data_IF_514684613083
#
_entry.id   IF_514684613083
#
_cell.length_a   1.000
_cell.length_b   1.000
_cell.length_c   1.000
_cell.angle_alpha   90.00
_cell.angle_beta   90.00
_cell.angle_gamma   90.00
#
_symmetry.space_group_name_H-M   'P 1'
#
loop_
_entity.id
_entity.type
_entity.pdbx_description
1 polymer ?
#
# COMPACT_ATOMS: atom_id res chain seq x y z
N UNK A 1 -36.02 38.55 24.10
CA UNK A 1 -36.24 36.42 24.10
C UNK A 1 -35.61 36.34 23.13
N UNK A 2 -34.20 35.99 22.73
CA UNK A 2 -33.81 35.30 21.76
C UNK A 2 -32.79 33.80 22.43
N UNK A 3 -33.20 32.56 21.97
CA UNK A 3 -32.33 31.56 22.62
C UNK A 3 -31.22 31.16 22.25
N UNK A 4 -30.38 30.62 23.54
CA UNK A 4 -29.17 30.23 23.48
C UNK A 4 -29.30 29.44 23.30
N UNK A 5 -28.96 28.40 22.24
CA UNK A 5 -28.49 27.12 21.88
C UNK A 5 -27.47 27.03 20.91
N UNK A 6 -26.43 26.95 21.42
CA UNK A 6 -25.08 26.90 20.85
C UNK A 6 -24.19 26.61 21.79
N UNK A 7 -24.43 25.64 22.48
CA UNK A 7 -23.19 25.00 23.46
C UNK A 7 -23.07 23.31 23.68
N UNK A 8 -24.19 22.65 23.35
CA UNK A 8 -23.88 21.39 22.85
C UNK A 8 -23.71 20.59 21.17
N UNK A 9 -23.82 21.64 20.63
CA UNK A 9 -23.13 21.10 19.25
C UNK A 9 -21.45 20.77 19.38
N UNK A 10 -20.89 21.86 19.93
CA UNK A 10 -19.29 21.87 20.09
C UNK A 10 -18.56 20.59 21.26
N UNK A 11 -19.63 20.19 21.82
CA UNK A 11 -19.18 18.69 22.55
C UNK A 11 -18.93 17.61 21.51
N UNK A 12 -20.05 17.34 20.64
CA UNK A 12 -20.06 15.88 20.04
C UNK A 12 -19.12 16.14 18.87
N UNK A 13 -18.55 17.31 17.66
CA UNK A 13 -17.88 17.11 17.36
C UNK A 13 -16.52 16.90 17.42
N UNK A 14 -16.06 17.45 19.01
CA UNK A 14 -14.83 17.39 19.59
C UNK A 14 -14.41 15.85 19.93
N UNK A 15 -15.56 15.03 20.45
CA UNK A 15 -15.66 13.91 20.67
C UNK A 15 -15.23 12.56 19.86
N UNK A 16 -15.99 12.60 18.44
CA UNK A 16 -15.76 12.46 17.36
C UNK A 16 -14.56 12.40 17.23
N UNK A 17 -14.13 13.43 16.28
CA UNK A 17 -12.26 13.99 16.61
C UNK A 17 -11.27 12.86 16.64
N UNK A 18 -11.66 12.99 18.45
CA UNK A 18 -10.74 12.11 19.10
C UNK A 18 -11.05 10.82 19.59
N UNK A 19 -11.84 9.87 19.34
CA UNK A 19 -12.62 8.90 18.89
C UNK A 19 -11.57 8.01 17.34
N UNK A 20 -12.20 9.12 16.55
CA UNK A 20 -11.22 8.79 14.98
C UNK A 20 -9.89 8.74 15.45
N UNK A 21 -9.15 9.42 15.95
CA UNK A 21 -7.89 9.48 16.39
C UNK A 21 -7.42 8.63 16.72
N UNK A 22 -8.31 7.81 17.76
CA UNK A 22 -7.74 6.57 18.69
C UNK A 22 -7.72 5.44 17.80
N UNK A 23 -8.78 5.66 16.63
CA UNK A 23 -8.68 4.31 16.01
C UNK A 23 -7.77 3.97 14.91
N UNK A 24 -7.29 5.52 14.19
CA UNK A 24 -6.37 5.69 13.30
C UNK A 24 -5.22 5.22 14.33
N UNK A 25 -4.56 5.55 15.65
CA UNK A 25 -3.69 5.00 16.17
C UNK A 25 -3.63 3.92 16.40
N UNK A 26 -5.10 3.16 16.91
CA UNK A 26 -4.89 1.44 17.24
C UNK A 26 -4.68 0.91 15.91
N UNK A 27 -5.09 0.97 14.86
CA UNK A 27 -4.73 0.70 13.57
C UNK A 27 -3.34 0.58 12.95
N UNK A 28 -2.70 1.38 13.26
CA UNK A 28 -0.93 1.83 12.92
C UNK A 28 -0.21 1.00 13.86
N UNK A 29 -0.50 0.72 15.34
CA UNK A 29 -0.22 -0.36 16.12
C UNK A 29 -0.17 -1.66 15.54
N UNK A 30 -1.62 -2.45 15.33
CA UNK A 30 -1.63 -3.39 14.42
C UNK A 30 -0.94 -3.56 13.42
N UNK A 31 -0.82 -2.51 12.14
CA UNK A 31 -0.16 -2.77 10.84
C UNK A 31 1.32 -2.75 10.95
N UNK A 32 1.90 -1.84 12.31
CA UNK A 32 3.74 -2.26 12.34
C UNK A 32 3.38 -3.62 12.96
N UNK A 33 2.71 -4.19 13.82
CA UNK A 33 2.79 -5.40 14.28
C UNK A 33 2.72 -6.10 13.46
N UNK A 34 1.85 -6.09 12.80
CA UNK A 34 1.63 -7.27 10.76
C UNK A 34 3.02 -7.26 10.72
N UNK A 35 3.30 -5.68 9.92
CA UNK A 35 4.49 -5.76 9.76
C UNK A 35 5.89 -6.37 9.88
N UNK A 36 6.21 -6.27 11.14
CA UNK A 36 7.01 -6.77 11.74
C UNK A 36 8.72 -6.55 11.12
N UNK A 37 9.40 -7.14 11.20
CA UNK A 37 11.06 -7.19 10.29
C UNK A 37 10.96 -7.23 9.20
N UNK A 38 9.27 -7.39 8.20
CA UNK A 38 9.13 -7.35 6.68
C UNK A 38 8.40 -6.49 6.38
N UNK A 39 9.23 -5.85 4.84
CA UNK A 39 8.27 -5.10 3.99
C UNK A 39 7.47 -5.87 3.66
N UNK A 40 6.29 -4.94 3.49
CA UNK A 40 5.01 -5.81 2.92
C UNK A 40 4.23 -4.71 2.47
N UNK A 41 3.90 -4.92 1.10
CA UNK A 41 2.75 -4.40 0.12
C UNK A 41 1.98 -3.59 0.74
N UNK A 42 1.32 -2.21 0.55
CA UNK A 42 0.28 -1.37 1.24
C UNK A 42 -1.18 -2.42 0.73
N UNK A 43 -1.74 -2.71 -0.01
CA UNK A 43 -2.79 -3.67 -0.24
C UNK A 43 -2.83 -4.58 0.60
N UNK A 44 -1.40 -5.20 1.49
CA UNK A 44 -1.71 -6.40 2.29
C UNK A 44 -1.82 -5.91 3.94
N UNK A 45 -1.69 -4.64 4.01
CA UNK A 45 -1.56 -3.99 5.09
C UNK A 45 -3.13 -3.46 5.37
N UNK A 46 -3.56 -3.02 3.90
CA UNK A 46 -4.75 -2.69 4.38
C UNK A 46 -5.81 -3.81 4.34
N UNK A 47 -5.33 -5.18 3.66
CA UNK A 47 -6.21 -6.53 3.71
C UNK A 47 -5.93 -6.44 5.72
N UNK A 48 -5.29 -6.86 6.09
CA UNK A 48 -5.26 -7.11 7.72
C UNK A 48 -5.57 -6.27 8.21
N UNK A 49 -6.07 -4.92 8.36
CA UNK A 49 -6.48 -3.88 8.83
C UNK A 49 -8.17 -3.98 8.50
N UNK A 50 -8.96 -4.37 7.78
CA UNK A 50 -10.05 -4.81 7.33
C UNK A 50 -10.07 -6.02 7.87
N UNK A 51 -9.62 -7.05 8.26
CA UNK A 51 -9.88 -8.18 8.80
C UNK A 51 -9.57 -7.59 10.18
N UNK A 52 -9.37 -6.88 10.60
CA UNK A 52 -9.06 -6.37 11.78
C UNK A 52 -10.42 -4.86 12.54
N UNK A 53 -11.29 -5.13 11.18
CA UNK A 53 -12.50 -4.27 11.47
C UNK A 53 -12.52 -2.59 11.19
N UNK A 54 -11.44 -2.34 10.79
CA UNK A 54 -10.92 -1.16 10.57
C UNK A 54 -12.19 -0.49 8.75
N UNK A 55 -12.53 0.64 9.22
CA UNK A 55 -13.26 1.07 8.05
C UNK A 55 -12.23 1.56 7.26
N UNK A 56 -12.72 1.68 5.12
CA UNK A 56 -11.96 2.43 4.69
C UNK A 56 -11.40 3.74 4.79
N UNK A 57 -12.07 4.86 5.73
CA UNK A 57 -11.39 6.07 5.84
C UNK A 57 -10.32 6.06 6.61
N UNK A 58 -10.53 5.12 7.97
CA UNK A 58 -9.79 5.24 8.67
C UNK A 58 -8.33 4.18 7.87
N UNK A 59 -8.64 2.90 7.28
CA UNK A 59 -7.41 2.34 6.53
C UNK A 59 -6.33 3.69 5.79
N UNK A 60 -7.39 4.52 5.04
CA UNK A 60 -6.85 4.97 4.25
C UNK A 60 -6.25 6.10 5.19
N UNK A 61 -6.27 6.57 6.24
CA UNK A 61 -5.50 7.86 7.28
C UNK A 61 -4.55 6.84 7.92
N UNK A 62 -4.73 5.58 8.39
CA UNK A 62 -3.47 4.43 8.84
C UNK A 62 -2.44 4.43 7.49
N UNK A 63 -2.78 3.80 6.52
CA UNK A 63 -2.00 3.76 5.24
C UNK A 63 -0.75 5.03 4.95
N UNK A 64 -1.37 6.26 5.01
CA UNK A 64 -1.30 7.65 4.39
C UNK A 64 -0.18 7.25 5.07
N UNK A 65 0.10 7.77 6.86
CA UNK A 65 0.64 7.81 8.03
C UNK A 65 1.66 6.74 7.59
N UNK A 66 1.68 5.71 7.73
CA UNK A 66 2.55 4.39 7.79
C UNK A 66 3.55 4.89 6.05
N UNK A 67 3.29 5.89 5.24
CA UNK A 67 3.98 5.65 4.09
C UNK A 67 4.51 7.12 4.30
N UNK A 68 3.61 8.16 4.87
CA UNK A 68 4.69 9.54 5.37
C UNK A 68 5.66 9.31 6.38
N UNK A 69 5.70 8.12 7.14
CA UNK A 69 6.71 7.74 8.21
C UNK A 69 7.69 6.62 7.65
N UNK A 70 7.87 6.44 6.51
CA UNK A 70 8.20 5.28 5.94
C UNK A 70 8.31 3.66 6.22
N UNK A 71 7.27 3.89 7.08
CA UNK A 71 6.90 1.83 7.14
C UNK A 71 6.16 1.18 6.18
N UNK A 72 5.66 2.12 5.28
CA UNK A 72 5.28 1.34 3.74
C UNK A 72 6.08 2.12 2.78
N UNK A 73 6.77 1.41 1.49
CA UNK A 73 7.04 1.60 0.57
C UNK A 73 6.56 0.98 -0.84
N UNK A 74 5.56 0.84 -1.83
CA UNK A 74 5.03 0.32 -2.74
C UNK A 74 6.01 0.26 -4.01
N UNK A 75 6.56 1.39 -4.18
CA UNK A 75 7.69 2.13 -5.52
C UNK A 75 8.76 1.20 -5.06
N UNK A 76 9.33 1.42 -4.07
CA UNK A 76 10.78 0.22 -3.83
C UNK A 76 10.51 -1.41 -3.67
N UNK A 77 9.05 -2.05 -3.33
CA UNK A 77 9.01 -3.40 -3.38
C UNK A 77 8.87 -3.23 -4.78
N UNK A 78 8.26 -3.09 -6.10
CA UNK A 78 7.74 -2.92 -7.01
C UNK A 78 8.86 -3.07 -8.15
N UNK A 79 9.83 -1.89 -7.53
CA UNK A 79 11.06 -1.88 -8.30
C UNK A 79 11.97 -2.96 -8.52
N UNK A 80 11.74 -3.46 -6.83
CA UNK A 80 13.02 -4.78 -6.05
C UNK A 80 12.42 -5.69 -6.94
N UNK A 81 10.80 -5.97 -6.71
CA UNK A 81 9.81 -7.52 -7.79
C UNK A 81 10.59 -7.37 -8.99
N UNK A 82 10.21 -6.33 -9.75
CA UNK A 82 10.30 -6.16 -11.39
C UNK A 82 11.92 -6.86 -11.59
N UNK A 83 12.86 -5.75 -10.98
CA UNK A 83 14.37 -6.23 -11.07
C UNK A 83 14.55 -7.75 -11.24
N UNK A 84 14.20 -8.03 -10.34
CA UNK A 84 14.09 -10.01 -10.24
C UNK A 84 13.68 -10.55 -11.44
N UNK A 85 12.83 -10.03 -12.45
CA UNK A 85 11.66 -10.66 -13.23
C UNK A 85 12.74 -10.27 -14.70
N UNK A 86 14.17 -10.71 -14.79
CA UNK A 86 15.21 -10.94 -15.80
C UNK A 86 15.58 -12.34 -16.10
N UNK A 87 16.52 -12.46 -17.23
CA UNK A 87 16.95 -13.44 -17.91
C UNK A 87 16.11 -15.03 -17.79
N UNK A 88 16.43 -16.03 -17.25
CA UNK A 88 15.48 -17.13 -16.52
C UNK A 88 14.30 -16.95 -15.97
N UNK A 89 14.02 -15.78 -15.51
CA UNK A 89 13.01 -15.65 -14.95
C UNK A 89 11.96 -14.24 -15.36
N UNK A 90 12.79 -13.98 -16.25
CA UNK A 90 11.80 -13.00 -17.31
C UNK A 90 10.22 -13.41 -17.40
N UNK A 91 9.43 -12.60 -17.37
CA UNK A 91 7.73 -12.60 -17.81
C UNK A 91 7.65 -11.51 -18.81
N UNK A 92 6.63 -11.52 -19.40
CA UNK A 92 6.20 -10.57 -20.00
C UNK A 92 5.26 -9.44 -19.05
N UNK A 93 5.98 -7.62 -19.82
CA UNK A 93 5.03 -7.03 -18.85
C UNK A 93 3.86 -7.06 -18.42
N UNK A 94 3.20 -7.54 -19.55
CA UNK A 94 1.69 -7.68 -18.80
C UNK A 94 1.52 -9.03 -17.57
N UNK A 95 2.54 -10.26 -17.52
CA UNK A 95 2.73 -11.22 -16.28
C UNK A 95 3.17 -10.59 -15.38
N UNK A 96 4.17 -9.47 -15.48
CA UNK A 96 4.46 -8.76 -14.28
C UNK A 96 3.55 -7.78 -13.87
N UNK A 97 2.61 -7.10 -14.71
CA UNK A 97 2.03 -6.22 -13.85
C UNK A 97 0.81 -6.66 -13.24
N UNK A 98 0.11 -7.68 -13.48
CA UNK A 98 -0.68 -8.86 -13.12
C UNK A 98 -0.34 -9.16 -11.87
N UNK A 99 1.05 -10.03 -11.49
CA UNK A 99 1.99 -10.60 -10.42
C UNK A 99 2.03 -9.38 -9.36
N UNK A 100 2.52 -8.22 -9.87
CA UNK A 100 2.83 -7.25 -8.86
C UNK A 100 1.30 -6.53 -8.08
N UNK A 101 -0.06 -6.81 -9.05
CA UNK A 101 -1.06 -5.97 -8.91
C UNK A 101 -1.54 -7.18 -7.46
N UNK A 102 -1.10 -8.09 -8.26
CA UNK A 102 -1.93 -9.90 -7.17
C UNK A 102 -1.06 -9.60 -5.67
N UNK A 103 0.17 -9.09 -5.34
CA UNK A 103 0.83 -8.90 -4.64
C UNK A 103 0.45 -8.00 -3.20
N UNK A 104 -0.20 -7.03 -3.84
CA UNK A 104 -0.99 -6.21 -3.21
C UNK A 104 -0.36 -4.56 -3.66
N UNK A 105 0.44 -4.78 -4.62
CA UNK A 105 1.06 -3.33 -4.80
C UNK A 105 0.44 -2.27 -5.66
N UNK A 106 0.04 -0.89 -5.36
CA UNK A 106 -0.64 0.01 -6.09
C UNK A 106 -0.35 0.42 -7.76
N UNK A 107 -1.66 0.72 -8.14
CA UNK A 107 -1.22 0.51 -9.65
C UNK A 107 -0.38 1.56 -10.29
N UNK A 108 0.06 2.67 -9.32
CA UNK A 108 1.09 3.65 -9.02
C UNK A 108 2.34 3.01 -9.34
N UNK A 109 2.85 2.53 -8.39
CA UNK A 109 3.63 1.62 -7.97
C UNK A 109 3.98 0.33 -9.28
N UNK A 110 2.76 -0.04 -9.61
CA UNK A 110 3.37 -0.99 -10.95
C UNK A 110 3.62 -0.41 -11.93
N UNK A 111 3.06 0.87 -12.29
CA UNK A 111 3.19 1.72 -13.57
C UNK A 111 4.44 2.28 -13.65
N UNK A 112 4.94 2.62 -12.51
CA UNK A 112 6.07 3.19 -12.43
C UNK A 112 7.29 2.24 -12.57
N UNK A 113 7.17 0.89 -12.07
CA UNK A 113 8.29 -0.17 -12.36
C UNK A 113 8.26 -0.69 -13.62
N UNK A 114 6.96 -0.44 -14.12
CA UNK A 114 6.86 -1.20 -15.77
C UNK A 114 7.64 -0.41 -16.49
N UNK A 115 7.36 1.11 -16.38
CA UNK A 115 8.11 2.33 -16.84
C UNK A 115 9.88 1.81 -16.83
N UNK A 116 10.34 1.92 -16.31
CA UNK A 116 11.58 1.63 -15.92
C UNK A 116 12.15 0.14 -16.57
N UNK A 117 11.19 -0.40 -16.73
CA UNK A 117 11.37 -2.08 -17.02
C UNK A 117 11.68 -2.32 -18.85
N UNK A 118 12.69 -3.09 -19.11
CA UNK A 118 12.89 -3.28 -20.53
C UNK A 118 11.48 -3.82 -21.04
N UNK A 119 11.23 -3.66 -22.42
CA UNK A 119 10.29 -4.44 -23.16
C UNK A 119 10.44 -5.68 -23.71
N UNK A 120 9.25 -6.36 -23.86
CA UNK A 120 8.93 -7.84 -24.10
C UNK A 120 9.62 -8.34 -25.06
N UNK A 121 10.45 -7.63 -25.92
CA UNK A 121 11.50 -7.92 -26.68
C UNK A 121 13.12 -8.25 -26.20
N UNK A 122 13.61 -7.18 -25.73
CA UNK A 122 14.22 -7.36 -25.26
C UNK A 122 14.56 -8.08 -23.96
N UNK A 123 13.54 -8.54 -23.27
CA UNK A 123 13.46 -9.54 -22.31
C UNK A 123 13.67 -11.02 -22.84
N UNK A 124 12.82 -11.13 -24.20
CA UNK A 124 12.98 -12.72 -24.66
C UNK A 124 14.43 -13.27 -25.27
N UNK A 125 14.93 -11.84 -25.95
CA UNK A 125 16.19 -11.97 -26.19
C UNK A 125 17.14 -12.50 -24.57
N UNK A 126 17.00 -11.58 -23.52
CA UNK A 126 17.81 -11.88 -22.47
C UNK A 126 17.70 -13.55 -22.09
N UNK A 127 16.04 -13.73 -22.23
CA UNK A 127 15.54 -15.59 -21.67
C UNK A 127 16.50 -16.24 -22.79
N UNK A 128 16.44 -16.41 -23.55
CA UNK A 128 17.34 -17.11 -25.20
C UNK A 128 18.54 -17.43 -24.60
N UNK A 129 18.99 -15.92 -24.67
CA UNK A 129 20.64 -16.09 -24.15
C UNK A 129 21.43 -16.72 -22.56
N UNK A 130 20.18 -16.63 -21.71
CA UNK A 130 20.57 -16.68 -20.23
C UNK A 130 20.05 -18.91 -20.06
N UNK A 131 19.35 -19.00 -21.69
CA UNK A 131 18.67 -20.79 -21.05
C UNK A 131 19.57 -21.62 -22.22
N UNK A 132 19.89 -21.27 -23.02
CA UNK A 132 21.53 -22.18 -23.82
C UNK A 132 22.60 -21.70 -23.36
#
# INVERSE_FOLDING_TARGET
>A
MRTISSISDLGGEHESAVEQEKRVQAGRIEAIRFLGLARKPSGRVAGRLREAGFDEDEIKAILKSLIEDDYLDDHALARRQAARRRGRQAESRRALACRLAQNGLTAEAVEAALADHPDDFTLAGEALQTRF
#
